data_IF_686897066327
#
_entry.id   IF_686897066327
#
_cell.length_a   1.000
_cell.length_b   1.000
_cell.length_c   1.000
_cell.angle_alpha   90.00
_cell.angle_beta   90.00
_cell.angle_gamma   90.00
#
_symmetry.space_group_name_H-M   'P 1'
#
loop_
_entity.id
_entity.type
_entity.pdbx_description
1 polymer ?
#
# COMPACT_ATOMS: atom_id res chain seq x y z
N UNK A 1 -6.75 -9.47 5.96
CA UNK A 1 -6.77 -10.82 5.80
C UNK A 1 -7.06 -10.99 3.62
N UNK A 2 -6.58 -11.78 2.78
CA UNK A 2 -6.61 -11.88 1.69
C UNK A 2 -7.31 -13.75 1.48
N UNK A 3 -8.08 -13.92 0.69
CA UNK A 3 -7.77 -15.22 0.00
C UNK A 3 -6.64 -15.55 -1.02
N UNK A 4 -6.95 -16.93 -0.62
CA UNK A 4 -5.75 -17.43 -2.25
C UNK A 4 -6.69 -18.23 -2.91
N UNK A 5 -5.78 -18.27 -4.51
CA UNK A 5 -6.77 -19.06 -4.82
C UNK A 5 -7.27 -20.53 -4.86
N UNK A 6 -7.01 -21.36 -3.78
CA UNK A 6 -7.46 -22.46 -2.98
C UNK A 6 -8.25 -22.50 -1.96
N UNK A 7 -8.67 -21.26 -1.81
CA UNK A 7 -9.23 -20.84 -0.67
C UNK A 7 -8.88 -20.39 0.51
N UNK A 8 -7.99 -20.65 0.83
CA UNK A 8 -7.25 -20.40 2.24
C UNK A 8 -7.15 -19.28 2.32
N UNK A 9 -6.62 -18.78 3.47
CA UNK A 9 -6.42 -16.97 4.18
C UNK A 9 -5.27 -16.83 4.22
N UNK A 10 -5.15 -15.43 4.03
CA UNK A 10 -3.59 -14.97 4.21
C UNK A 10 -3.66 -13.91 5.05
N UNK A 11 -2.36 -13.52 5.52
CA UNK A 11 -2.14 -12.32 6.98
C UNK A 11 -1.23 -12.02 6.07
N UNK A 12 -1.58 -10.56 5.92
CA UNK A 12 -0.36 -9.37 5.26
C UNK A 12 -0.38 -8.52 6.71
N UNK A 13 0.82 -9.01 6.95
CA UNK A 13 1.69 -8.47 8.59
C UNK A 13 2.78 -6.63 8.10
N UNK A 14 2.16 -5.86 8.30
CA UNK A 14 2.83 -4.52 7.92
C UNK A 14 3.03 -3.90 9.73
N UNK A 15 3.59 -2.39 9.30
CA UNK A 15 3.51 -1.40 10.27
C UNK A 15 5.20 -1.56 10.91
N UNK A 16 4.93 -1.10 12.54
CA UNK A 16 6.69 -1.09 12.62
C UNK A 16 7.44 -2.20 12.83
N UNK A 17 6.91 -3.60 12.64
CA UNK A 17 8.04 -4.57 12.55
C UNK A 17 8.54 -4.51 11.41
N UNK A 18 8.11 -3.86 10.10
CA UNK A 18 8.19 -3.97 8.61
C UNK A 18 9.07 -2.56 8.44
N UNK A 19 9.13 -1.79 8.96
CA UNK A 19 9.96 -0.23 9.38
C UNK A 19 11.46 -1.14 9.59
N UNK A 20 12.38 0.57 9.46
CA UNK A 20 13.35 0.31 9.66
C UNK A 20 14.27 -0.92 10.21
N UNK A 21 13.94 -1.35 11.48
CA UNK A 21 14.53 -2.51 12.14
C UNK A 21 14.23 -4.29 11.40
N UNK A 22 12.89 -3.95 10.92
CA UNK A 22 12.37 -4.95 9.90
C UNK A 22 13.66 -5.28 8.82
N UNK A 23 13.33 -4.08 8.13
CA UNK A 23 14.07 -4.13 6.69
C UNK A 23 16.16 -4.84 7.11
N UNK A 24 16.34 -4.44 8.55
CA UNK A 24 17.57 -4.83 8.86
C UNK A 24 17.92 -6.51 9.12
N UNK A 25 16.51 -7.06 9.39
CA UNK A 25 16.57 -8.30 9.87
C UNK A 25 16.32 -8.74 8.56
N UNK A 26 17.25 -10.63 8.88
CA UNK A 26 16.86 -11.36 7.86
C UNK A 26 15.59 -11.91 7.94
N UNK A 27 15.44 -13.02 6.92
CA UNK A 27 13.68 -13.60 6.93
C UNK A 27 13.55 -14.69 8.09
N UNK A 28 14.49 -15.37 8.66
CA UNK A 28 14.09 -15.85 10.12
C UNK A 28 13.96 -15.32 10.65
N UNK A 29 14.79 -13.96 11.54
CA UNK A 29 14.62 -12.86 12.20
C UNK A 29 13.24 -12.26 12.46
N UNK A 30 12.90 -11.55 11.08
CA UNK A 30 11.67 -10.96 10.79
C UNK A 30 10.23 -12.44 11.43
N UNK A 31 10.60 -13.51 11.00
CA UNK A 31 9.06 -14.12 10.87
C UNK A 31 9.12 -14.24 12.52
N UNK A 32 10.61 -14.81 13.37
CA UNK A 32 10.22 -15.03 14.57
C UNK A 32 9.70 -13.64 15.53
N UNK A 33 10.54 -12.59 14.76
CA UNK A 33 9.61 -10.88 15.59
C UNK A 33 8.31 -10.84 15.31
N UNK A 34 7.39 -11.08 13.89
CA UNK A 34 6.52 -11.14 13.85
C UNK A 34 5.35 -12.58 14.41
N UNK A 35 5.73 -13.54 14.89
CA UNK A 35 4.96 -14.61 15.60
C UNK A 35 5.17 -13.45 16.99
N UNK A 36 6.13 -13.40 17.77
CA UNK A 36 6.23 -12.70 18.94
C UNK A 36 5.11 -11.72 19.00
N UNK A 37 5.16 -10.96 17.77
CA UNK A 37 4.20 -9.52 18.24
C UNK A 37 2.84 -9.64 18.02
N UNK A 38 2.17 -11.08 17.13
CA UNK A 38 0.90 -11.47 16.96
C UNK A 38 0.49 -12.77 18.37
N UNK A 39 1.82 -13.07 18.82
CA UNK A 39 1.46 -13.65 20.46
C UNK A 39 0.91 -13.20 21.04
N UNK A 40 1.55 -11.75 21.49
CA UNK A 40 0.83 -10.47 21.96
C UNK A 40 -0.69 -10.14 21.97
N UNK A 41 -0.28 -9.89 20.60
CA UNK A 41 -1.77 -8.59 20.24
C UNK A 41 -2.80 -10.08 19.85
N UNK A 42 -2.81 -11.23 19.82
CA UNK A 42 -3.53 -12.20 19.62
C UNK A 42 -3.56 -13.55 19.78
N UNK A 43 -3.37 -13.29 21.58
CA UNK A 43 -2.92 -15.33 22.16
C UNK A 43 -3.32 -15.69 22.09
N UNK A 44 -4.62 -15.70 21.41
CA UNK A 44 -5.98 -17.11 21.62
C UNK A 44 -5.99 -17.59 20.17
N UNK A 45 -5.36 -16.89 19.16
CA UNK A 45 -5.28 -17.96 17.91
C UNK A 45 -4.02 -18.58 17.88
N UNK A 46 -3.93 -19.48 17.58
CA UNK A 46 -3.10 -21.10 17.20
C UNK A 46 -3.00 -20.81 15.87
N UNK A 47 -1.47 -19.97 16.16
CA UNK A 47 -0.32 -19.78 14.39
C UNK A 47 0.73 -21.09 13.99
N UNK A 48 0.14 -22.69 15.01
CA UNK A 48 1.24 -23.33 15.02
C UNK A 48 1.46 -24.24 13.55
N UNK A 49 0.44 -24.12 12.87
CA UNK A 49 0.26 -24.95 11.36
C UNK A 49 0.67 -23.52 10.37
N UNK A 50 0.85 -22.28 10.66
CA UNK A 50 0.71 -21.39 10.05
C UNK A 50 2.08 -21.32 8.90
N UNK A 51 1.90 -21.31 7.73
CA UNK A 51 3.47 -20.61 6.50
C UNK A 51 3.53 -19.32 6.69
N UNK A 52 5.17 -19.32 6.57
CA UNK A 52 5.26 -17.78 6.83
C UNK A 52 6.24 -17.74 5.89
N UNK A 53 6.31 -16.79 4.98
CA UNK A 53 7.12 -15.61 4.10
C UNK A 53 7.35 -14.34 4.29
N UNK A 54 8.32 -14.00 4.08
CA UNK A 54 8.63 -12.26 3.96
C UNK A 54 9.16 -12.04 2.48
N UNK A 55 8.09 -10.81 2.05
CA UNK A 55 8.55 -9.65 0.88
C UNK A 55 8.90 -8.38 1.50
N UNK A 56 10.27 -8.36 0.38
CA UNK A 56 10.81 -7.10 0.86
C UNK A 56 10.32 -6.06 -0.23
N UNK A 57 9.24 -4.97 -0.29
CA UNK A 57 9.32 -4.08 -1.15
C UNK A 57 10.08 -2.61 -1.33
N UNK A 58 10.19 -2.15 -2.26
CA UNK A 58 10.62 -0.43 -2.34
C UNK A 58 8.73 0.31 -2.54
N UNK A 59 9.04 1.09 -1.51
CA UNK A 59 7.81 1.71 -1.42
C UNK A 59 8.24 3.20 -2.25
N UNK A 60 7.57 3.94 -3.14
CA UNK A 60 7.98 4.95 -3.49
C UNK A 60 6.73 6.08 -2.89
N UNK A 61 7.74 6.87 -2.36
CA UNK A 61 7.06 7.84 -1.35
C UNK A 61 7.65 9.18 -1.85
N UNK A 62 6.45 10.68 -1.59
CA UNK A 62 6.87 11.71 -1.35
C UNK A 62 8.38 11.87 -0.36
N UNK A 63 9.79 12.29 -0.77
CA UNK A 63 10.74 12.81 0.12
C UNK A 63 10.12 13.72 1.37
N UNK A 64 10.52 13.62 2.60
CA UNK A 64 10.02 14.10 3.56
C UNK A 64 11.66 13.78 4.54
N UNK A 65 11.53 15.84 5.37
CA UNK A 65 12.50 15.55 6.37
C UNK A 65 12.63 14.91 7.75
N UNK A 66 11.26 13.97 7.67
CA UNK A 66 11.51 13.34 8.79
C UNK A 66 10.45 12.19 8.36
N UNK A 67 10.82 11.15 9.31
CA UNK A 67 10.19 9.61 8.96
C UNK A 67 8.82 9.69 9.39
N UNK A 68 8.16 10.30 9.89
CA UNK A 68 6.59 10.35 10.23
C UNK A 68 6.10 10.83 9.02
N UNK A 69 4.89 9.87 8.78
CA UNK A 69 4.09 9.88 7.39
C UNK A 69 2.96 11.60 7.75
N UNK A 70 2.98 12.07 6.43
CA UNK A 70 1.93 13.13 6.63
C UNK A 70 0.79 12.99 7.01
N UNK A 71 0.22 13.91 7.49
CA UNK A 71 -1.55 13.77 7.53
C UNK A 71 -2.35 14.02 7.00
N UNK A 72 -1.91 14.69 5.66
CA UNK A 72 -2.09 15.45 4.03
C UNK A 72 -1.62 14.62 2.99
N UNK A 73 -2.48 14.50 2.49
CA UNK A 73 -2.45 14.38 1.01
C UNK A 73 -1.03 15.13 0.12
N UNK A 74 -0.16 14.60 -0.21
CA UNK A 74 0.89 15.58 -1.52
C UNK A 74 0.50 15.58 -2.80
N UNK A 75 0.15 16.49 -3.28
CA UNK A 75 0.31 17.08 -4.50
C UNK A 75 1.41 17.67 -4.82
N UNK A 76 1.93 18.24 -6.23
CA UNK A 76 3.11 18.96 -6.71
C UNK A 76 2.64 18.92 -7.87
N UNK A 77 3.51 19.63 -8.68
CA UNK A 77 3.58 19.91 -10.13
C UNK A 77 4.85 20.34 -10.80
N UNK A 78 4.45 19.73 -11.80
CA UNK A 78 5.59 19.83 -12.87
C UNK A 78 5.42 19.59 -14.24
N UNK A 79 5.58 20.76 -14.68
CA UNK A 79 4.57 21.68 -15.43
C UNK A 79 3.45 20.99 -15.98
N UNK A 80 3.26 20.40 -17.03
CA UNK A 80 1.85 20.28 -17.21
C UNK A 80 1.81 18.65 -16.49
N UNK A 81 2.05 18.30 -16.01
CA UNK A 81 2.32 16.92 -15.08
C UNK A 81 1.28 17.58 -13.58
N UNK A 82 0.65 17.02 -13.12
CA UNK A 82 0.12 16.64 -11.31
C UNK A 82 0.68 15.52 -10.81
N UNK A 83 1.57 15.61 -9.64
CA UNK A 83 2.00 14.19 -9.11
C UNK A 83 1.66 14.15 -8.12
N UNK A 84 1.05 12.99 -7.23
CA UNK A 84 -0.08 12.87 -6.17
C UNK A 84 0.39 11.74 -5.30
N UNK A 85 0.46 11.84 -4.34
CA UNK A 85 0.42 10.88 -3.49
C UNK A 85 -0.90 10.75 -2.21
N UNK A 86 -1.52 9.74 -1.97
CA UNK A 86 -2.39 10.13 -0.58
C UNK A 86 -1.59 9.56 0.58
N UNK A 87 -0.55 9.30 0.40
CA UNK A 87 0.03 8.74 1.76
C UNK A 87 -0.34 7.98 2.14
N UNK A 88 -1.71 7.75 2.72
CA UNK A 88 -2.51 7.12 3.62
C UNK A 88 -3.72 7.16 2.66
N UNK A 89 -4.43 5.35 2.57
CA UNK A 89 -5.86 5.28 1.91
C UNK A 89 -6.99 6.02 2.22
N UNK A 90 -6.62 6.60 3.66
CA UNK A 90 -7.78 7.31 4.27
C UNK A 90 -7.58 8.74 3.66
N UNK A 91 -6.71 9.18 3.07
CA UNK A 91 -6.56 10.52 2.63
C UNK A 91 -6.43 10.38 1.77
N UNK A 92 -7.05 9.39 0.43
CA UNK A 92 -8.00 9.64 -0.75
C UNK A 92 -9.17 10.32 -1.27
N UNK A 93 -9.63 10.69 -0.29
CA UNK A 93 -10.89 11.44 -0.52
C UNK A 93 -10.16 13.33 -0.57
N UNK A 94 -9.38 13.55 0.43
CA UNK A 94 -8.25 14.66 0.55
C UNK A 94 -7.68 14.63 -0.58
N UNK A 95 -6.91 13.76 -1.41
CA UNK A 95 -6.14 13.79 -2.33
C UNK A 95 -7.60 14.53 -3.87
N UNK A 96 -8.21 14.05 -3.58
CA UNK A 96 -9.27 14.30 -5.03
C UNK A 96 -9.75 15.39 -5.29
N UNK A 97 -10.07 15.94 -3.65
CA UNK A 97 -10.42 17.78 -3.59
C UNK A 97 -9.23 18.30 -4.07
N UNK A 98 -7.77 18.18 -3.87
CA UNK A 98 -6.61 19.39 -3.85
C UNK A 98 -6.47 18.73 -5.07
N UNK A 99 -6.77 17.46 -5.99
CA UNK A 99 -6.86 17.25 -7.82
C UNK A 99 -7.91 18.30 -8.45
N UNK A 100 -9.11 18.14 -7.85
CA UNK A 100 -9.79 18.51 -8.61
C UNK A 100 -9.91 20.46 -8.03
N UNK A 101 -9.63 20.68 -7.41
CA UNK A 101 -9.45 22.26 -6.93
C UNK A 101 -8.36 22.96 -7.65
N UNK A 102 -6.67 22.09 -7.99
CA UNK A 102 -5.97 22.61 -8.95
C UNK A 102 -6.39 22.72 -10.16
N UNK A 103 -7.16 21.30 -10.57
CA UNK A 103 -7.85 21.72 -12.06
C UNK A 103 -8.61 22.84 -12.48
N UNK A 104 -9.51 23.11 -11.36
CA UNK A 104 -10.63 23.88 -11.89
C UNK A 104 -9.56 25.45 -11.76
N UNK A 105 -9.05 25.59 -10.60
CA UNK A 105 -7.84 26.73 -10.56
C UNK A 105 -7.05 27.28 -12.63
N UNK A 106 -6.70 26.03 -13.46
CA UNK A 106 -5.82 25.24 -14.47
C UNK A 106 -7.17 26.21 -15.87
N UNK A 107 -8.48 26.05 -15.17
CA UNK A 107 -10.11 26.21 -15.78
C UNK A 107 -10.37 24.81 -16.20
N UNK A 108 -9.76 23.66 -16.31
CA UNK A 108 -10.13 22.67 -16.43
C UNK A 108 -11.68 22.53 -15.89
N UNK A 109 -12.94 22.25 -16.30
CA UNK A 109 -14.18 21.55 -16.23
C UNK A 109 -14.61 20.37 -16.21
N UNK A 110 -15.42 20.06 -15.86
CA UNK A 110 -16.16 18.48 -16.11
C UNK A 110 -16.31 19.34 -17.79
N UNK A 111 -16.74 18.14 -18.42
CA UNK A 111 -17.77 18.77 -19.68
C UNK A 111 -18.74 17.55 -19.76
N UNK A 112 -20.39 18.01 -20.41
CA UNK A 112 -21.24 16.91 -20.06
C UNK A 112 -20.50 16.23 -20.88
N UNK A 113 -20.78 14.84 -20.85
CA UNK A 113 -20.88 13.57 -21.85
C UNK A 113 -19.37 13.54 -22.49
N UNK A 114 -18.49 13.80 -22.23
CA UNK A 114 -17.18 12.79 -22.71
C UNK A 114 -17.06 10.96 -22.39
N UNK A 115 -17.33 10.79 -23.57
CA UNK A 115 -17.73 8.92 -23.43
C UNK A 115 -15.92 8.85 -22.94
N UNK A 116 -16.14 7.89 -22.31
CA UNK A 116 -14.58 7.12 -21.52
C UNK A 116 -14.11 6.22 -23.00
N UNK A 117 -12.47 6.91 -23.12
CA UNK A 117 -12.08 5.76 -23.85
C UNK A 117 -11.81 4.40 -23.86
N UNK A 118 -12.32 3.21 -24.55
CA UNK A 118 -12.37 1.76 -24.33
C UNK A 118 -10.87 1.54 -24.14
N UNK A 119 -10.19 2.00 -23.22
CA UNK A 119 -8.55 1.09 -22.90
C UNK A 119 -8.90 -0.04 -23.00
N UNK A 120 -7.76 -0.73 -23.68
CA UNK A 120 -7.29 -2.20 -23.24
C UNK A 120 -7.38 -2.80 -21.75
N UNK A 121 -7.33 -3.57 -21.57
CA UNK A 121 -7.11 -3.66 -19.69
C UNK A 121 -6.07 -4.34 -19.54
N UNK A 122 -5.01 -4.08 -18.66
CA UNK A 122 -3.52 -4.67 -18.59
C UNK A 122 -4.00 -5.78 -18.06
N UNK A 123 -3.00 -6.75 -18.14
CA UNK A 123 -2.71 -8.05 -17.30
C UNK A 123 -2.79 -7.98 -15.65
N UNK A 124 -3.29 -8.38 -15.24
CA UNK A 124 -3.06 -8.17 -13.82
C UNK A 124 -2.29 -9.14 -13.21
N UNK A 125 -0.96 -8.61 -12.27
CA UNK A 125 -0.10 -9.06 -11.47
C UNK A 125 -0.41 -10.28 -10.35
N UNK A 126 0.49 -11.30 -10.54
CA UNK A 126 -0.21 -12.36 -9.59
C UNK A 126 0.07 -11.62 -7.88
N UNK A 127 -0.54 -11.75 -7.25
CA UNK A 127 -0.80 -11.12 -6.17
C UNK A 127 0.72 -11.93 -5.36
N UNK A 128 1.22 -11.11 -4.53
CA UNK A 128 2.85 -11.77 -3.87
C UNK A 128 2.75 -12.96 -2.99
N UNK A 129 1.38 -13.06 -2.04
CA UNK A 129 1.14 -14.20 -1.72
C UNK A 129 0.89 -15.41 -2.28
N UNK A 130 0.60 -15.89 -3.48
CA UNK A 130 0.52 -16.79 -4.66
C UNK A 130 1.96 -17.35 -4.62
N UNK A 131 3.14 -16.13 -4.68
CA UNK A 131 4.14 -16.37 -5.27
C UNK A 131 4.98 -16.95 -3.92
N UNK A 132 4.73 -16.57 -3.17
CA UNK A 132 5.36 -16.77 -1.78
C UNK A 132 5.21 -18.37 -1.28
N UNK A 133 4.23 -18.56 -1.39
CA UNK A 133 3.70 -20.30 -1.44
C UNK A 133 3.36 -21.26 -2.14
N UNK A 134 4.26 -20.96 -3.11
CA UNK A 134 3.78 -21.54 -4.30
C UNK A 134 4.56 -22.71 -4.10
#
# INVERSE_FOLDING_TARGET
>A
THPTRDGQSVWYLGGDIAEADGVARDEAAQIAEARRELAKLLPWIDLGQAQWATLRVDRAEPAQSNLLRPDNAFLAEQGRLLVGWPTKLALAPDFADRVCARLEEDGIRPSEHAALPQLPRPPLAEPAWEVAFA
#
